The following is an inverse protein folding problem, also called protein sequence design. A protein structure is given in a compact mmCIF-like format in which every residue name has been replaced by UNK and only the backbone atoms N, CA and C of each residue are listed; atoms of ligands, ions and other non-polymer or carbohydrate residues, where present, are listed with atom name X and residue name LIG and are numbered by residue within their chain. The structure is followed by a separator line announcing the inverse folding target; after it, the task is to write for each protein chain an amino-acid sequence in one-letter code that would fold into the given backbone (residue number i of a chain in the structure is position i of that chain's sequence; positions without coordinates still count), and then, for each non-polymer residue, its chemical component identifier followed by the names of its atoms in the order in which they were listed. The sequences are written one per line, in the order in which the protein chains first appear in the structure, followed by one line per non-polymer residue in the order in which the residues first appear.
data_IF_364883509829
#
_entry.id   IF_364883509829
#
_cell.length_a   1.000
_cell.length_b   1.000
_cell.length_c   1.000
_cell.angle_alpha   90.00
_cell.angle_beta   90.00
_cell.angle_gamma   90.00
#
_symmetry.space_group_name_H-M   'P 1'
#
loop_
_entity.id
_entity.type
_entity.pdbx_description
1 polymer ?
#
# COMPACT_ATOMS: atom_id res chain seq x y z
N UNK A 1 -0.06 4.96 31.58
CA UNK A 1 -0.84 4.38 30.12
C UNK A 1 0.27 5.14 29.40
N UNK A 2 1.10 4.69 28.54
CA UNK A 2 2.04 4.97 27.93
C UNK A 2 1.09 5.14 26.62
N UNK A 3 0.88 6.53 26.25
CA UNK A 3 0.27 7.19 24.53
C UNK A 3 1.69 7.10 23.30
N UNK A 4 1.84 5.73 23.58
CA UNK A 4 2.54 6.20 22.16
C UNK A 4 1.97 5.14 20.83
N UNK A 5 1.85 6.32 20.26
CA UNK A 5 0.64 6.10 18.64
C UNK A 5 1.45 5.45 17.91
N UNK A 6 0.51 4.03 17.71
CA UNK A 6 1.26 3.26 16.21
C UNK A 6 2.16 3.51 15.73
N UNK A 7 3.39 2.48 15.68
CA UNK A 7 4.48 2.78 15.26
C UNK A 7 4.42 2.63 13.68
N UNK A 8 5.02 3.63 12.59
CA UNK A 8 4.71 3.45 11.09
C UNK A 8 4.63 2.42 10.83
N UNK A 9 5.85 1.22 11.29
CA UNK A 9 5.98 -0.45 11.34
C UNK A 9 4.45 -0.61 11.08
N UNK A 10 3.71 -0.96 12.22
CA UNK A 10 2.48 -1.08 12.34
C UNK A 10 1.47 -0.70 11.66
N UNK A 11 1.38 0.58 10.99
CA UNK A 11 0.61 1.23 10.35
C UNK A 11 0.49 0.30 9.31
N UNK A 12 1.99 0.20 8.19
CA UNK A 12 2.09 -0.29 6.98
C UNK A 12 2.04 -1.83 7.41
N UNK A 13 2.43 -2.98 8.27
CA UNK A 13 1.83 -3.96 8.21
C UNK A 13 0.27 -4.12 8.32
N UNK A 14 -0.47 -3.48 8.86
CA UNK A 14 -1.77 -3.72 8.74
C UNK A 14 -2.40 -2.78 7.12
N UNK A 15 -1.94 -2.08 6.53
CA UNK A 15 -2.17 -1.06 5.37
C UNK A 15 -1.58 -1.84 4.30
N UNK A 16 -0.76 -3.38 4.45
CA UNK A 16 -0.01 -3.75 3.22
C UNK A 16 -0.94 -4.94 2.90
N UNK A 17 -2.16 -5.46 3.44
CA UNK A 17 -2.63 -6.43 2.54
C UNK A 17 -3.69 -5.52 1.58
N UNK A 18 -3.84 -4.43 2.11
CA UNK A 18 -5.10 -3.90 1.17
C UNK A 18 -3.88 -2.98 -0.10
N UNK A 19 -2.81 -2.56 0.03
CA UNK A 19 -2.03 -2.09 -0.36
C UNK A 19 -1.42 -3.19 -1.82
N UNK A 20 -1.15 -4.22 -1.67
CA UNK A 20 -0.94 -5.43 -1.97
C UNK A 20 -2.30 -5.23 -2.90
N UNK A 21 -3.19 -5.80 -2.28
CA UNK A 21 -4.55 -6.44 -3.05
C UNK A 21 -5.19 -5.20 -3.95
N UNK A 22 -5.02 -4.53 -3.83
CA UNK A 22 -5.16 -2.87 -5.33
C UNK A 22 -4.32 -2.90 -5.80
N UNK A 23 -3.20 -3.13 -5.83
CA UNK A 23 -1.91 -3.27 -6.47
C UNK A 23 -2.32 -4.61 -7.44
N UNK A 24 -2.33 -5.29 -6.84
CA UNK A 24 -2.59 -6.74 -7.84
C UNK A 24 -3.62 -7.14 -8.65
N UNK A 25 -5.15 -6.19 -8.10
CA UNK A 25 -6.04 -6.19 -8.98
C UNK A 25 -5.61 -5.32 -10.17
N UNK A 26 -5.27 -3.91 -9.87
CA UNK A 26 -4.61 -2.80 -10.67
C UNK A 26 -3.36 -3.42 -12.12
N UNK A 27 -2.68 -4.49 -11.06
CA UNK A 27 -1.89 -4.99 -12.11
C UNK A 27 -2.18 -6.15 -13.29
N UNK A 28 -3.52 -6.77 -12.72
CA UNK A 28 -3.97 -7.62 -13.27
C UNK A 28 -4.87 -6.66 -14.60
N UNK A 29 -5.58 -5.85 -13.97
CA UNK A 29 -6.27 -5.12 -15.26
C UNK A 29 -5.72 -4.71 -16.25
N UNK A 30 -4.76 -3.82 -15.57
CA UNK A 30 -3.41 -3.07 -16.55
C UNK A 30 -3.14 -4.19 -17.50
N UNK A 31 -3.10 -5.96 -17.05
CA UNK A 31 -2.83 -6.56 -18.39
C UNK A 31 -3.71 -7.11 -19.41
N UNK A 32 -4.97 -6.15 -18.75
CA UNK A 32 -6.37 -7.00 -20.25
C UNK A 32 -6.08 -5.54 -21.20
N UNK A 33 -5.88 -4.68 -20.44
CA UNK A 33 -5.50 -3.39 -21.42
C UNK A 33 -4.50 -3.64 -22.20
N UNK A 34 -3.47 -4.25 -21.64
CA UNK A 34 -2.41 -4.30 -22.50
C UNK A 34 -2.78 -5.71 -23.67
N UNK A 35 -3.40 -6.79 -23.21
CA UNK A 35 -4.27 -7.70 -24.15
C UNK A 35 -4.48 -7.23 -25.35
N UNK A 36 -5.07 -5.85 -25.59
CA UNK A 36 -5.73 -5.24 -26.66
C UNK A 36 -4.81 -4.78 -27.48
N UNK A 37 -3.87 -4.56 -27.30
CA UNK A 37 -1.99 -3.76 -27.80
C UNK A 37 -1.62 -5.86 -28.12
N UNK A 38 -2.18 -6.55 -27.87
CA UNK A 38 -1.27 -7.78 -28.40
C UNK A 38 -0.33 -8.38 -27.29
N UNK A 39 -0.48 -7.73 -26.23
CA UNK A 39 0.37 -8.44 -24.93
C UNK A 39 -0.28 -9.76 -24.45
N UNK A 40 0.63 -10.91 -23.71
CA UNK A 40 0.06 -11.07 -22.76
C UNK A 40 -0.98 -11.27 -21.45
N UNK A 41 -1.57 -11.88 -21.29
CA UNK A 41 -2.86 -11.89 -20.42
C UNK A 41 -1.84 -12.18 -18.78
N UNK A 42 -1.47 -11.57 -18.23
CA UNK A 42 -1.05 -12.08 -16.69
C UNK A 42 -1.93 -12.67 -16.20
N UNK A 43 -1.10 -14.06 -15.42
CA UNK A 43 -1.79 -14.83 -14.70
C UNK A 43 -2.38 -14.68 -13.58
N UNK A 44 -3.48 -14.99 -12.63
CA UNK A 44 -3.72 -14.62 -11.56
C UNK A 44 -1.88 -14.87 -10.31
N UNK A 45 -1.23 -15.99 -10.50
CA UNK A 45 0.28 -15.55 -9.80
C UNK A 45 0.98 -14.58 -10.45
N UNK A 46 1.15 -13.90 -11.43
CA UNK A 46 2.13 -12.84 -12.20
C UNK A 46 1.45 -11.61 -11.11
N UNK A 47 -0.02 -11.06 -11.58
CA UNK A 47 -0.52 -10.30 -10.86
C UNK A 47 -0.77 -9.81 -9.51
N UNK A 48 -0.62 -11.05 -8.43
CA UNK A 48 -0.43 -11.00 -7.27
C UNK A 48 1.11 -10.69 -7.03
N UNK A 49 2.28 -11.77 -7.65
CA UNK A 49 3.73 -11.28 -7.39
C UNK A 49 3.56 -10.13 -7.79
N UNK A 50 3.83 -9.31 -8.43
CA UNK A 50 4.03 -7.81 -9.16
C UNK A 50 2.93 -6.61 -8.24
N UNK A 51 1.54 -7.43 -8.06
CA UNK A 51 1.09 -6.42 -6.59
C UNK A 51 1.51 -6.29 -5.50
N UNK A 52 1.93 -7.24 -4.67
CA UNK A 52 2.79 -7.36 -3.36
C UNK A 52 3.68 -6.43 -3.58
N UNK A 53 4.76 -6.65 -5.11
CA UNK A 53 6.05 -5.81 -5.07
C UNK A 53 6.00 -4.34 -5.60
N UNK A 54 4.31 -4.18 -5.61
CA UNK A 54 4.33 -2.85 -6.04
C UNK A 54 3.46 -2.20 -4.94
N UNK A 55 2.63 -2.92 -4.56
CA UNK A 55 2.34 -2.71 -3.05
C UNK A 55 3.13 -2.53 -1.66
N UNK A 56 4.41 -2.93 -1.62
CA UNK A 56 5.41 -3.14 -0.51
C UNK A 56 5.53 -1.36 -0.71
N UNK A 57 6.15 -0.46 -1.69
CA UNK A 57 6.12 1.01 -1.30
C UNK A 57 5.54 1.74 -1.46
N UNK A 58 4.16 1.31 -1.93
CA UNK A 58 3.23 2.35 -2.24
C UNK A 58 2.27 2.31 -0.61
N UNK A 59 2.24 1.27 0.31
CA UNK A 59 2.07 1.04 1.62
C UNK A 59 3.07 1.56 2.46
N UNK A 60 4.30 1.72 2.01
CA UNK A 60 5.03 1.67 2.79
C UNK A 60 5.09 3.96 2.84
N UNK A 61 5.06 4.71 1.89
CA UNK A 61 4.67 5.89 1.85
C UNK A 61 3.58 6.21 1.77
N UNK A 62 2.51 5.57 2.28
CA UNK A 62 1.39 6.07 2.95
C UNK A 62 1.46 5.99 4.30
N UNK A 63 1.93 4.54 5.00
CA UNK A 63 2.28 4.43 6.39
C UNK A 63 3.40 5.39 6.76
N UNK A 64 4.50 6.07 5.79
CA UNK A 64 5.06 7.26 6.52
C UNK A 64 4.26 8.76 6.54
N UNK A 65 3.24 8.51 5.46
CA UNK A 65 2.23 10.06 5.57
C UNK A 65 1.55 9.83 6.84
N UNK A 66 0.40 8.79 6.99
CA UNK A 66 -0.14 8.78 7.90
C UNK A 66 0.97 9.17 9.50
N UNK A 67 1.92 8.61 9.54
CA UNK A 67 3.20 8.77 10.89
C UNK A 67 3.14 10.21 10.97
N UNK A 68 3.58 10.79 9.70
CA UNK A 68 3.82 12.27 9.39
C UNK A 68 2.20 13.48 10.36
N UNK A 69 1.17 12.80 9.87
CA UNK A 69 0.26 13.34 9.98
C UNK A 69 -0.29 12.89 11.51
N UNK A 70 0.08 12.09 11.93
CA UNK A 70 0.33 11.72 13.88
C UNK A 70 0.68 12.32 14.60
N UNK A 71 2.25 12.55 13.91
CA UNK A 71 3.26 13.47 14.70
C UNK A 71 2.90 14.83 14.81
N UNK A 72 2.15 15.56 13.42
CA UNK A 72 1.67 17.04 13.39
C UNK A 72 0.36 16.95 14.62
N UNK A 73 -0.68 15.89 14.63
CA UNK A 73 -1.57 16.19 15.72
C UNK A 73 -1.26 16.15 16.86
N UNK A 74 -0.53 15.11 17.43
CA UNK A 74 0.49 15.16 18.48
C UNK A 74 1.64 16.75 19.12
N UNK A 75 1.49 17.12 18.19
CA UNK A 75 1.85 18.11 18.17
C UNK A 75 0.79 19.91 18.51
N UNK A 76 -0.04 19.44 18.22
CA UNK A 76 -1.43 20.56 18.25
C UNK A 76 -2.20 20.47 19.45
N UNK A 77 -2.14 19.29 20.21
CA UNK A 77 -2.74 19.14 21.54
C UNK A 77 -2.16 20.39 22.40
N UNK A 78 -2.92 21.28 22.91
CA UNK A 78 -2.57 22.35 24.24
C UNK A 78 -2.63 21.97 25.75
N UNK A 79 -1.56 21.83 26.27
CA UNK A 79 -1.27 21.69 27.40
C UNK A 79 -2.65 23.38 28.47
#
# INVERSE_FOLDING_TARGET
MTRQGWSTRRIALALYPFGAGAAAVNVFFASLIFSWVGGPVASTAVSLTLGCVIGAPATWYFARHIRHLMNLADRQEPI
#
